data_IF_221652599865
#
_entry.id   IF_221652599865
#
_cell.length_a   1.000
_cell.length_b   1.000
_cell.length_c   1.000
_cell.angle_alpha   90.00
_cell.angle_beta   90.00
_cell.angle_gamma   90.00
#
_symmetry.space_group_name_H-M   'P 1'
#
loop_
_entity.id
_entity.type
_entity.pdbx_description
1 polymer ?
#
# COMPACT_ATOMS: atom_id res chain seq x y z
N UNK A 1 0.50 -6.06 -20.01
CA UNK A 1 -0.06 -7.07 -20.03
C UNK A 1 -0.63 -7.49 -19.05
N UNK A 2 -1.31 -7.00 -18.44
CA UNK A 2 -2.17 -8.00 -17.30
C UNK A 2 -2.85 -9.82 -17.54
N UNK A 3 -2.58 -10.48 -17.30
CA UNK A 3 -2.87 -12.09 -17.80
C UNK A 3 -2.12 -12.75 -16.62
N UNK A 4 -2.50 -12.48 -15.67
CA UNK A 4 -2.66 -13.72 -14.11
C UNK A 4 -3.43 -14.42 -14.97
N UNK A 5 -3.16 -15.69 -15.58
CA UNK A 5 -3.69 -16.72 -15.94
C UNK A 5 -4.31 -17.76 -14.66
N UNK A 6 -5.57 -17.01 -13.89
CA UNK A 6 -6.20 -17.68 -13.30
C UNK A 6 -7.24 -19.21 -13.66
N UNK A 7 -6.61 -19.57 -14.92
CA UNK A 7 -6.76 -20.80 -15.24
C UNK A 7 -5.22 -21.08 -16.26
N UNK A 8 -5.35 -22.29 -16.28
CA UNK A 8 -3.98 -23.01 -17.65
C UNK A 8 -4.80 -23.75 -18.56
N UNK A 9 -4.36 -24.01 -19.70
CA UNK A 9 -5.11 -24.54 -20.82
C UNK A 9 -4.02 -25.95 -21.30
N UNK A 10 -4.58 -27.24 -20.94
CA UNK A 10 -3.63 -28.39 -21.57
C UNK A 10 -4.47 -29.03 -22.25
N UNK A 11 -4.33 -28.88 -23.38
CA UNK A 11 -5.47 -29.25 -24.57
C UNK A 11 -6.27 -28.62 -24.54
N UNK A 12 -7.40 -29.71 -24.61
CA UNK A 12 -9.13 -29.57 -24.51
C UNK A 12 -9.71 -28.88 -22.90
N UNK A 13 -8.83 -29.36 -21.92
CA UNK A 13 -9.04 -28.96 -20.73
C UNK A 13 -8.31 -27.44 -19.83
N UNK A 14 -9.10 -27.07 -19.30
CA UNK A 14 -9.39 -25.38 -18.62
C UNK A 14 -8.78 -26.06 -16.89
N UNK A 15 -7.54 -25.80 -16.62
CA UNK A 15 -7.26 -26.08 -15.09
C UNK A 15 -7.10 -24.79 -14.50
N UNK A 16 -7.98 -24.94 -13.09
CA UNK A 16 -7.34 -23.37 -12.43
C UNK A 16 -6.08 -23.64 -12.11
N UNK A 17 -5.28 -22.37 -12.10
CA UNK A 17 -4.12 -22.29 -11.65
C UNK A 17 -3.38 -22.86 -10.43
N UNK A 18 -3.03 -23.82 -10.25
CA UNK A 18 -2.67 -23.93 -8.70
C UNK A 18 -1.98 -22.94 -8.25
N UNK A 19 -1.25 -22.31 -8.79
CA UNK A 19 -0.77 -20.89 -8.27
C UNK A 19 -1.81 -19.88 -7.39
N UNK A 20 -3.14 -20.52 -8.01
CA UNK A 20 -3.82 -19.21 -7.53
C UNK A 20 -5.06 -19.70 -6.54
N UNK A 21 -4.37 -19.53 -5.35
CA UNK A 21 -4.50 -20.18 -4.01
C UNK A 21 -5.70 -20.22 -3.57
N UNK A 22 -6.76 -21.46 -3.33
CA UNK A 22 -7.46 -21.41 -2.48
C UNK A 22 -7.49 -20.86 -1.18
N UNK A 23 -9.12 -20.08 -0.98
CA UNK A 23 -8.70 -19.18 0.31
C UNK A 23 -7.47 -18.34 0.82
N UNK A 24 -7.89 -17.17 -0.11
CA UNK A 24 -6.76 -15.79 0.53
C UNK A 24 -6.63 -15.64 1.24
N UNK A 25 -5.55 -16.05 2.06
CA UNK A 25 -5.13 -15.28 3.68
C UNK A 25 -5.46 -13.67 3.56
N UNK A 26 -4.88 -13.01 2.51
CA UNK A 26 -4.95 -11.68 1.93
C UNK A 26 -6.62 -10.99 1.85
N UNK A 27 -7.14 -12.05 1.42
CA UNK A 27 -8.75 -11.71 1.18
C UNK A 27 -9.36 -12.06 2.34
N UNK A 28 -8.72 -12.32 3.52
CA UNK A 28 -9.82 -12.75 4.96
C UNK A 28 -9.40 -11.58 5.52
N UNK A 29 -7.86 -11.20 5.48
CA UNK A 29 -7.41 -10.21 6.85
C UNK A 29 -8.07 -9.01 5.73
N UNK A 30 -8.37 -8.38 4.54
CA UNK A 30 -9.11 -7.50 4.35
C UNK A 30 -10.47 -7.63 4.55
N UNK A 31 -11.11 -8.92 5.01
CA UNK A 31 -12.29 -8.97 5.23
C UNK A 31 -12.47 -8.47 6.89
N UNK A 32 -11.16 -8.92 7.37
CA UNK A 32 -11.18 -9.31 9.45
C UNK A 32 -11.25 -7.55 9.16
N UNK A 33 -10.25 -6.76 8.23
CA UNK A 33 -10.04 -5.31 8.84
C UNK A 33 -11.45 -4.44 8.10
N UNK A 34 -12.49 -5.02 7.73
CA UNK A 34 -13.12 -4.22 6.73
C UNK A 34 -14.36 -4.63 7.86
N UNK A 35 -14.47 -5.43 8.94
CA UNK A 35 -15.53 -5.53 9.30
C UNK A 35 -15.28 -5.15 11.20
N UNK A 36 -13.92 -4.91 11.73
CA UNK A 36 -13.29 -5.19 12.74
C UNK A 36 -12.59 -3.82 12.89
N UNK A 37 -11.98 -3.24 11.94
CA UNK A 37 -11.32 -2.41 12.04
C UNK A 37 -10.09 -2.41 12.59
N UNK A 38 -9.09 -1.48 12.45
CA UNK A 38 -7.56 -1.59 12.90
C UNK A 38 -7.66 -0.25 14.25
N UNK A 39 -8.81 -0.15 14.88
CA UNK A 39 -8.52 0.95 15.91
C UNK A 39 -8.38 0.40 17.41
N UNK A 40 -9.37 -0.47 17.31
CA UNK A 40 -9.40 -1.69 18.53
C UNK A 40 -7.91 -1.98 18.63
N UNK A 41 -6.84 -2.12 17.88
CA UNK A 41 -6.11 -2.88 18.08
C UNK A 41 -4.65 -2.30 18.66
N UNK A 42 -3.74 -2.94 19.48
CA UNK A 42 -2.92 -2.31 20.27
C UNK A 42 -1.66 -2.81 19.34
N UNK A 43 0.03 -1.91 19.05
CA UNK A 43 1.24 -2.35 18.28
C UNK A 43 1.01 -2.40 16.98
N UNK A 44 1.79 -2.98 16.25
CA UNK A 44 2.24 -3.11 14.81
C UNK A 44 1.04 -3.88 13.78
N UNK A 45 -0.42 -4.27 14.44
CA UNK A 45 -1.21 -4.24 13.78
C UNK A 45 -1.70 -3.90 12.54
N UNK A 46 -2.13 -2.43 12.44
CA UNK A 46 -2.24 -1.60 11.64
C UNK A 46 -1.32 -1.29 10.36
N UNK A 47 -0.24 -1.90 10.72
CA UNK A 47 0.90 -2.17 9.85
C UNK A 47 0.93 -3.54 9.02
N UNK A 48 0.21 -4.49 9.35
CA UNK A 48 -0.19 -5.51 8.49
C UNK A 48 -1.09 -4.81 7.18
N UNK A 49 -1.89 -4.03 7.35
CA UNK A 49 -2.65 -3.51 6.25
C UNK A 49 -1.71 -3.30 4.89
N UNK A 50 -1.23 -2.30 5.81
CA UNK A 50 0.18 -1.33 5.25
C UNK A 50 1.27 -1.67 4.59
N UNK A 51 1.79 -2.97 5.42
CA UNK A 51 2.62 -3.72 3.92
C UNK A 51 1.75 -4.48 2.88
N UNK A 52 0.56 -4.77 3.85
CA UNK A 52 0.32 -5.81 2.21
C UNK A 52 -0.09 -4.81 1.15
N UNK A 53 -0.68 -3.70 1.17
CA UNK A 53 -1.24 -2.74 0.67
C UNK A 53 0.25 -2.40 0.04
N UNK A 54 1.06 -2.07 0.53
CA UNK A 54 2.57 -1.83 -0.22
C UNK A 54 3.01 -2.72 -1.49
N UNK A 55 3.28 -3.81 -1.32
CA UNK A 55 3.22 -4.77 -2.06
C UNK A 55 2.05 -4.79 -3.16
N UNK A 56 0.95 -4.87 -2.74
CA UNK A 56 -0.24 -4.69 -3.99
C UNK A 56 0.43 -3.54 -4.49
N UNK A 57 0.43 -2.46 -3.85
CA UNK A 57 0.75 -1.38 -4.84
C UNK A 57 2.15 -1.66 -6.19
N UNK A 58 3.20 -2.21 -5.51
CA UNK A 58 4.44 -2.11 -5.57
C UNK A 58 4.13 -2.98 -7.01
N UNK A 59 3.60 -4.07 -7.05
CA UNK A 59 2.58 -5.03 -8.30
C UNK A 59 2.10 -4.30 -9.21
N UNK A 60 1.73 -3.61 -8.68
CA UNK A 60 0.74 -2.67 -9.71
C UNK A 60 1.48 -1.90 -10.85
N UNK A 61 3.09 -1.15 -10.30
CA UNK A 61 3.36 -0.40 -10.56
C UNK A 61 4.77 -0.78 -11.77
N UNK A 62 4.92 -2.15 -10.63
CA UNK A 62 6.28 -2.79 -11.07
C UNK A 62 7.46 -2.38 -10.57
N UNK A 63 7.24 -1.94 -9.37
CA UNK A 63 8.96 -1.23 -8.49
C UNK A 63 8.80 -1.32 -7.56
N UNK A 64 9.68 -1.00 -6.03
CA UNK A 64 9.71 -0.88 -5.05
C UNK A 64 9.06 -0.21 -4.07
N UNK A 65 8.94 -0.61 -2.95
CA UNK A 65 8.31 0.49 -2.16
C UNK A 65 9.34 0.96 -0.61
N UNK A 66 8.44 1.90 0.15
CA UNK A 66 8.75 2.27 1.21
C UNK A 66 7.53 2.11 2.23
N UNK A 67 7.18 1.92 3.28
CA UNK A 67 6.11 1.91 4.23
C UNK A 67 6.37 2.81 5.27
N UNK A 68 6.01 4.24 5.10
CA UNK A 68 6.50 5.48 5.41
C UNK A 68 5.42 5.52 6.68
N UNK A 69 4.31 5.26 6.90
CA UNK A 69 3.01 5.42 7.78
C UNK A 69 3.67 5.52 9.67
N UNK A 70 3.20 6.11 10.63
CA UNK A 70 3.09 5.81 11.74
C UNK A 70 2.23 5.05 12.01
N UNK A 71 2.60 3.80 13.83
CA UNK A 71 3.57 4.23 13.83
C UNK A 71 5.09 3.44 12.81
N UNK A 72 5.90 3.96 12.96
CA UNK A 72 7.06 3.39 12.16
C UNK A 72 7.58 2.03 12.29
N UNK A 73 8.09 0.84 11.52
CA UNK A 73 8.83 -0.01 11.61
C UNK A 73 9.39 -0.14 12.53
N UNK A 74 10.09 -1.31 13.40
CA UNK A 74 11.14 -1.08 14.38
C UNK A 74 12.65 -0.52 14.47
N UNK A 75 13.06 -1.41 12.98
CA UNK A 75 13.91 -0.51 11.96
C UNK A 75 14.28 0.30 11.06
N UNK A 76 12.97 1.21 10.94
CA UNK A 76 12.89 2.55 10.00
C UNK A 76 13.14 3.81 10.92
N UNK A 77 13.76 4.87 10.56
CA UNK A 77 14.05 6.32 11.39
C UNK A 77 12.41 6.68 12.04
N UNK A 78 12.46 7.14 13.21
CA UNK A 78 11.40 7.54 13.66
C UNK A 78 11.14 9.17 13.14
N UNK A 79 12.08 9.92 13.12
CA UNK A 79 12.18 11.05 13.14
C UNK A 79 11.78 11.49 11.36
N UNK A 80 10.46 12.29 11.01
CA UNK A 80 9.78 12.67 9.46
C UNK A 80 10.39 12.93 9.01
N UNK A 81 11.73 14.08 9.67
CA UNK A 81 12.12 14.87 8.32
C UNK A 81 13.72 13.85 7.83
N UNK A 82 14.25 12.94 8.60
CA UNK A 82 15.00 11.91 8.41
C UNK A 82 14.53 11.26 7.45
N UNK A 83 13.24 10.37 7.74
CA UNK A 83 12.17 9.59 6.66
C UNK A 83 12.10 10.12 5.04
N UNK A 84 11.83 11.94 5.29
CA UNK A 84 11.16 12.70 3.83
C UNK A 84 12.87 12.63 3.43
N UNK A 85 14.12 12.85 4.30
CA UNK A 85 15.27 12.55 3.33
C UNK A 85 15.71 11.59 3.03
N UNK A 86 15.41 10.34 3.66
CA UNK A 86 15.94 8.84 2.72
C UNK A 86 14.79 9.02 2.13
N UNK A 87 14.07 9.00 1.59
CA UNK A 87 13.06 8.94 0.83
C UNK A 87 13.39 9.96 -0.76
N UNK A 88 14.11 10.85 -0.35
CA UNK A 88 14.36 11.43 -1.44
C UNK A 88 15.55 11.29 -2.17
N UNK A 89 16.13 10.39 -1.16
CA UNK A 89 17.51 9.96 -1.52
C UNK A 89 17.57 8.61 -2.69
N UNK A 90 16.56 7.49 -1.92
CA UNK A 90 16.11 6.38 -2.62
C UNK A 90 15.38 6.68 -3.90
N UNK A 91 14.60 8.38 -4.08
CA UNK A 91 14.31 8.54 -5.41
C UNK A 91 15.16 9.39 -6.21
N UNK A 92 16.26 9.76 -5.39
CA UNK A 92 17.11 10.98 -6.08
C UNK A 92 16.47 12.29 -6.62
N UNK A 93 15.58 12.33 -6.16
CA UNK A 93 14.53 13.64 -5.80
C UNK A 93 15.67 14.22 -4.79
N UNK A 94 15.24 16.07 -4.94
CA UNK A 94 16.01 16.52 -4.03
C UNK A 94 15.49 16.98 -3.26
N UNK A 95 16.03 16.55 -1.96
CA UNK A 95 15.42 17.10 -0.47
C UNK A 95 15.10 18.40 0.02
N UNK A 96 13.69 19.33 -0.27
CA UNK A 96 14.06 20.60 0.28
C UNK A 96 13.62 21.08 1.42
N UNK A 97 12.61 20.57 2.00
CA UNK A 97 12.69 21.78 3.08
C UNK A 97 11.64 20.17 4.17
N UNK A 98 12.95 20.14 5.13
CA UNK A 98 11.73 18.91 6.58
C UNK A 98 10.62 19.66 7.10
N UNK A 99 9.60 18.65 7.08
CA UNK A 99 8.64 18.90 7.57
C UNK A 99 8.59 18.86 8.90
N UNK A 100 7.91 19.69 9.33
CA UNK A 100 7.61 19.94 11.26
C UNK A 100 7.72 18.59 12.01
N UNK A 101 8.35 18.74 13.45
CA UNK A 101 8.65 17.59 13.83
C UNK A 101 6.82 17.21 14.65
N UNK A 102 6.09 17.94 14.79
CA UNK A 102 4.74 17.92 15.52
C UNK A 102 4.29 16.66 14.45
N UNK A 103 4.32 17.19 13.07
CA UNK A 103 3.57 15.51 12.15
C UNK A 103 4.59 14.39 12.72
N UNK A 104 3.61 13.52 12.09
CA UNK A 104 4.15 12.01 11.90
C UNK A 104 4.56 11.18 11.26
N UNK A 105 3.25 11.56 9.67
CA UNK A 105 3.55 10.83 8.47
C UNK A 105 2.87 11.47 7.62
N UNK A 106 2.47 12.92 7.58
CA UNK A 106 1.96 14.07 7.09
C UNK A 106 0.67 13.21 6.16
N UNK A 107 0.12 12.15 6.78
CA UNK A 107 -1.09 11.52 6.07
C UNK A 107 -0.91 10.10 4.78
N UNK A 108 0.79 10.27 4.68
CA UNK A 108 0.95 8.94 4.06
C UNK A 108 1.93 7.56 4.48
N UNK A 109 1.14 6.81 3.68
CA UNK A 109 1.80 5.52 5.02
C UNK A 109 2.75 4.58 3.67
N UNK A 110 2.44 4.73 2.82
CA UNK A 110 3.43 3.95 1.65
C UNK A 110 3.87 4.95 0.31
N UNK A 111 5.01 5.21 -0.04
CA UNK A 111 5.33 5.58 -1.33
C UNK A 111 6.11 4.00 -1.71
N UNK A 112 5.43 4.29 -3.33
CA UNK A 112 5.87 3.09 -4.40
C UNK A 112 6.64 3.92 -5.61
N UNK A 113 7.56 3.52 -6.21
CA UNK A 113 7.55 4.07 -7.45
C UNK A 113 8.05 3.08 -8.21
N UNK A 114 8.38 3.36 -9.67
CA UNK A 114 8.56 2.64 -10.79
C UNK A 114 10.09 3.33 -11.65
N UNK A 115 10.91 2.92 -11.21
CA UNK A 115 12.34 3.34 -11.77
C UNK A 115 12.53 3.19 -13.23
N UNK A 116 13.19 3.85 -13.54
CA UNK A 116 13.82 3.65 -15.39
C UNK A 116 14.82 2.24 -15.56
N UNK A 117 15.14 2.12 -16.86
CA UNK A 117 15.59 0.55 -16.89
C UNK A 117 17.01 0.75 -16.87
N UNK A 118 17.81 1.96 -15.95
CA UNK A 118 18.87 2.50 -16.41
C UNK A 118 19.76 1.29 -15.38
N UNK A 119 21.26 0.88 -15.86
CA UNK A 119 22.13 0.14 -15.96
C UNK A 119 22.56 0.54 -14.33
N UNK A 120 22.98 1.38 -14.54
CA UNK A 120 23.89 1.91 -12.98
C UNK A 120 23.05 2.32 -11.87
N UNK A 121 22.84 1.27 -10.76
CA UNK A 121 21.99 1.56 -9.53
C UNK A 121 22.51 2.96 -8.85
N UNK A 122 24.00 3.23 -8.78
CA UNK A 122 24.08 4.79 -8.14
C UNK A 122 24.39 5.89 -9.37
N UNK A 123 23.82 6.07 -10.40
CA UNK A 123 23.75 6.65 -11.36
C UNK A 123 21.97 6.73 -11.24
N UNK A 124 21.37 6.48 -11.43
CA UNK A 124 20.12 6.36 -11.66
C UNK A 124 19.42 7.88 -11.66
N UNK A 125 18.57 8.78 -12.54
CA UNK A 125 18.23 9.79 -12.84
C UNK A 125 16.77 9.84 -11.94
N UNK A 126 16.24 10.94 -11.37
CA UNK A 126 15.26 11.58 -10.61
C UNK A 126 13.62 11.40 -12.07
N UNK A 127 12.35 11.72 -11.52
CA UNK A 127 11.50 11.72 -12.57
C UNK A 127 10.99 10.53 -13.43
N UNK A 128 11.43 9.52 -12.36
CA UNK A 128 10.15 8.28 -12.07
C UNK A 128 8.74 8.66 -11.99
N UNK A 129 8.12 7.42 -11.90
CA UNK A 129 6.31 7.62 -11.69
C UNK A 129 6.80 6.91 -9.92
N UNK A 130 6.47 8.25 -9.04
CA UNK A 130 5.81 8.29 -7.73
C UNK A 130 4.56 8.17 -7.86
N UNK A 131 4.16 7.33 -6.60
CA UNK A 131 2.66 7.36 -5.50
C UNK A 131 3.55 7.25 -4.49
N UNK A 132 2.53 8.31 -4.01
CA UNK A 132 2.14 8.14 -2.55
C UNK A 132 0.63 8.09 -2.23
N UNK A 133 0.89 6.77 -1.13
CA UNK A 133 -0.32 5.96 -0.53
C UNK A 133 -0.83 6.39 0.97
N UNK A 134 -2.54 6.88 0.99
CA UNK A 134 -2.89 6.57 2.35
C UNK A 134 -3.51 5.39 2.39
N UNK A 135 -3.75 4.41 3.15
CA UNK A 135 -4.65 3.53 3.75
C UNK A 135 -5.16 3.96 4.70
N UNK A 136 -6.59 3.41 4.38
CA UNK A 136 -7.50 3.62 5.90
C UNK A 136 -8.62 2.05 6.25
N UNK A 137 -7.82 1.48 7.22
CA UNK A 137 -8.03 -0.06 7.57
C UNK A 137 -9.38 0.32 8.59
N UNK A 138 -10.15 1.54 8.74
CA UNK A 138 -11.37 1.83 9.58
C UNK A 138 -12.59 2.15 8.79
N UNK A 139 -13.53 2.03 9.78
CA UNK A 139 -14.87 2.15 9.10
C UNK A 139 -14.93 3.68 8.95
N UNK A 140 -14.32 4.71 9.42
CA UNK A 140 -14.45 6.10 8.84
C UNK A 140 -13.61 6.53 7.67
N UNK A 141 -12.71 5.49 7.05
CA UNK A 141 -12.35 5.94 5.84
C UNK A 141 -12.85 6.98 4.92
N UNK A 142 -13.66 7.26 4.54
CA UNK A 142 -14.53 8.13 3.57
C UNK A 142 -14.24 8.90 4.07
N UNK A 143 -14.04 9.64 5.19
CA UNK A 143 -13.09 11.23 5.64
C UNK A 143 -12.07 11.66 5.58
N UNK A 144 -11.76 9.88 4.70
CA UNK A 144 -10.08 10.13 4.69
C UNK A 144 -9.39 10.09 3.37
N UNK A 145 -10.31 10.22 2.22
CA UNK A 145 -10.13 10.49 1.21
C UNK A 145 -9.74 11.43 0.67
N UNK A 146 -9.40 13.01 1.57
CA UNK A 146 -8.78 14.14 0.87
C UNK A 146 -7.77 14.29 1.87
N UNK A 147 -7.24 13.43 2.52
CA UNK A 147 -6.75 13.62 3.79
C UNK A 147 -4.83 13.85 3.42
N UNK A 148 -4.68 13.06 2.12
CA UNK A 148 -3.14 13.42 1.94
C UNK A 148 -2.94 14.50 0.87
N UNK A 149 -2.28 15.35 2.05
CA UNK A 149 -1.48 17.15 1.48
C UNK A 149 -0.99 17.05 0.75
N UNK A 150 -1.14 16.42 -0.78
CA UNK A 150 0.01 16.57 -1.82
C UNK A 150 0.91 18.20 -1.78
N UNK A 151 0.16 18.98 -1.21
CA UNK A 151 0.44 20.75 -1.36
C UNK A 151 1.67 20.81 -0.55
N UNK A 152 1.34 19.95 0.60
CA UNK A 152 2.45 19.49 1.62
C UNK A 152 3.77 18.82 0.94
N UNK A 153 3.33 17.80 0.55
CA UNK A 153 4.64 16.79 -0.04
C UNK A 153 5.47 17.70 -1.08
N UNK A 154 5.04 18.20 -1.81
CA UNK A 154 5.64 19.46 -2.89
C UNK A 154 6.31 20.32 -2.21
N UNK A 155 5.97 20.25 -1.26
CA UNK A 155 7.45 21.62 -0.25
C UNK A 155 8.46 20.86 0.67
N UNK A 156 8.57 19.78 0.53
CA UNK A 156 9.64 18.34 1.48
C UNK A 156 10.63 17.71 0.59
N UNK A 157 9.72 17.29 -0.80
CA UNK A 157 10.87 16.98 -1.71
C UNK A 157 10.27 17.94 -2.95
N UNK A 158 11.46 18.37 -3.47
CA UNK A 158 11.74 18.75 -4.90
C UNK A 158 11.31 18.02 -6.18
N UNK A 159 10.50 17.38 -6.39
CA UNK A 159 10.09 16.48 -7.07
C UNK A 159 10.29 16.86 -8.50
N UNK A 160 11.28 16.27 -9.64
CA UNK A 160 11.23 16.46 -10.96
C UNK A 160 9.64 16.14 -11.60
N UNK A 161 8.87 15.54 -11.50
CA UNK A 161 7.25 15.28 -11.73
C UNK A 161 6.91 14.88 -10.27
N UNK A 162 5.59 15.61 -10.33
CA UNK A 162 4.91 15.59 -9.66
C UNK A 162 4.09 14.07 -8.84
N UNK A 163 3.87 13.38 -7.61
CA UNK A 163 3.69 12.13 -7.23
C UNK A 163 2.12 11.94 -7.88
N UNK A 164 1.58 11.17 -7.79
CA UNK A 164 0.74 10.38 -8.09
C UNK A 164 0.13 10.10 -6.47
N UNK A 165 -1.12 11.34 -6.10
CA UNK A 165 -2.00 10.38 -4.58
C UNK A 165 -2.70 8.85 -4.89
N UNK A 166 -2.81 8.20 -3.89
CA UNK A 166 -3.30 7.06 -3.91
C UNK A 166 -4.01 6.54 -2.55
N UNK A 167 -5.13 6.00 -2.52
CA UNK A 167 -5.55 5.68 -1.52
C UNK A 167 -6.25 3.71 -1.68
N UNK A 168 -6.10 3.33 -0.41
CA UNK A 168 -6.39 2.01 -0.19
C UNK A 168 -7.03 1.56 0.88
N UNK A 169 -8.41 1.04 0.71
CA UNK A 169 -9.66 0.27 2.08
C UNK A 169 -9.25 -1.05 1.69
N UNK A 170 -9.34 -1.50 2.88
CA UNK A 170 -9.55 -3.43 2.88
C UNK A 170 -11.29 -4.06 2.05
N UNK A 171 -12.25 -2.75 1.98
CA UNK A 171 -14.04 -3.10 1.72
C UNK A 171 -13.76 -2.89 0.16
N UNK A 172 -14.85 -3.17 0.00
CA UNK A 172 -14.98 -3.38 -1.54
C UNK A 172 -16.00 -1.82 -1.72
N UNK A 173 -15.87 -0.60 -2.82
CA UNK A 173 -16.20 0.43 -2.52
C UNK A 173 -17.45 0.09 -4.14
N UNK A 174 -18.71 0.70 -3.36
CA UNK A 174 -20.14 0.55 -3.88
C UNK A 174 -19.56 1.16 -5.37
N UNK A 175 -20.43 1.01 -6.97
CA UNK A 175 -20.14 1.83 -7.92
C UNK A 175 -20.33 2.77 -7.88
N UNK A 176 -21.52 3.09 -7.20
CA UNK A 176 -22.32 4.04 -7.14
C UNK A 176 -21.33 6.02 -6.10
N UNK A 177 -20.82 4.80 -5.71
CA UNK A 177 -19.90 6.32 -5.02
C UNK A 177 -18.01 5.84 -5.31
N UNK A 178 -17.88 5.21 -6.46
CA UNK A 178 -16.59 4.29 -7.33
C UNK A 178 -15.86 6.06 -8.00
N UNK A 179 -16.75 6.64 -8.56
CA UNK A 179 -17.04 7.81 -9.34
C UNK A 179 -16.14 8.98 -8.38
N UNK A 180 -17.20 9.71 -7.42
CA UNK A 180 -16.61 10.29 -6.47
C UNK A 180 -15.49 9.67 -5.57
N UNK A 181 -14.92 8.78 -4.90
CA UNK A 181 -14.19 8.56 -4.42
C UNK A 181 -12.65 8.71 -4.98
N UNK A 182 -12.60 8.53 -6.40
CA UNK A 182 -11.59 8.71 -7.26
C UNK A 182 -11.58 10.09 -7.40
N UNK A 183 -12.44 10.84 -7.69
CA UNK A 183 -12.14 12.45 -7.77
C UNK A 183 -11.76 13.38 -6.29
N UNK A 184 -12.02 12.80 -5.30
CA UNK A 184 -11.61 12.85 -4.22
C UNK A 184 -10.14 12.91 -3.70
N UNK A 185 -9.74 11.79 -4.43
CA UNK A 185 -8.66 11.12 -3.90
C UNK A 185 -7.68 12.02 -5.01
N UNK A 186 -8.25 12.24 -5.99
CA UNK A 186 -7.32 12.73 -7.20
C UNK A 186 -5.99 11.58 -7.99
N UNK A 187 -6.17 10.52 -7.68
CA UNK A 187 -5.71 9.46 -8.47
C UNK A 187 -5.91 7.85 -8.17
N UNK A 188 -5.02 7.40 -7.78
CA UNK A 188 -5.24 5.73 -7.56
C UNK A 188 -6.14 5.44 -6.32
N UNK A 189 -7.24 4.50 -6.90
CA UNK A 189 -7.82 4.25 -5.59
C UNK A 189 -7.89 2.68 -5.44
N UNK A 190 -7.78 1.64 -4.72
CA UNK A 190 -7.55 0.12 -4.33
C UNK A 190 -8.28 -0.49 -3.27
N UNK A 191 -9.48 -0.94 -3.93
CA UNK A 191 -10.38 -1.55 -2.96
C UNK A 191 -9.73 -2.80 -2.78
N UNK A 192 -10.65 -3.63 -1.62
CA UNK A 192 -10.11 -4.88 -1.89
C UNK A 192 -9.67 -6.00 -3.01
N UNK A 193 -11.00 -5.56 -4.17
CA UNK A 193 -11.00 -6.73 -5.12
C UNK A 193 -9.67 -5.68 -6.12
N UNK A 194 -9.04 -4.74 -5.86
CA UNK A 194 -7.88 -4.08 -6.36
C UNK A 194 -6.60 -4.84 -5.74
N UNK A 195 -6.64 -4.94 -4.50
CA UNK A 195 -5.67 -5.31 -3.84
C UNK A 195 -5.15 -7.08 -3.78
N UNK A 196 -6.64 -7.47 -4.01
CA UNK A 196 -6.51 -8.93 -3.94
C UNK A 196 -5.76 -9.38 -5.31
N UNK A 197 -6.34 -8.85 -6.51
CA UNK A 197 -5.48 -9.06 -7.85
C UNK A 197 -4.61 -8.42 -8.22
N UNK A 198 -3.70 -7.73 -7.06
CA UNK A 198 -2.75 -7.41 -6.90
C UNK A 198 -1.52 -8.42 -6.12
N UNK A 199 -2.21 -9.31 -5.82
CA UNK A 199 -1.55 -10.31 -4.69
C UNK A 199 -2.06 -12.07 -5.00
N UNK A 200 -2.17 -11.98 -6.46
CA UNK A 200 -2.71 -13.60 -6.35
C UNK A 200 -1.50 -14.76 -6.30
N UNK A 201 -0.76 -14.26 -5.92
CA UNK A 201 0.50 -15.30 -5.58
C UNK A 201 0.51 -15.07 -3.81
N UNK A 202 -0.16 -14.01 -3.02
CA UNK A 202 -0.38 -13.76 -1.96
C UNK A 202 0.80 -12.65 -1.43
N UNK A 203 1.36 -12.54 -0.84
CA UNK A 203 2.51 -11.60 0.07
C UNK A 203 3.89 -12.49 -0.38
N UNK A 204 4.72 -11.71 -0.82
CA UNK A 204 6.18 -12.47 -0.83
C UNK A 204 6.21 -12.14 0.56
N UNK A 205 6.51 -11.28 1.10
CA UNK A 205 7.60 -11.16 2.56
C UNK A 205 6.93 -12.43 3.40
N UNK A 206 8.04 -13.56 3.69
CA UNK A 206 8.10 -14.36 4.43
C UNK A 206 7.20 -13.64 6.22
N UNK A 207 7.59 -13.35 6.50
CA UNK A 207 7.71 -12.91 8.15
C UNK A 207 6.06 -11.91 7.83
N UNK A 208 5.38 -10.88 6.87
CA UNK A 208 4.41 -10.37 7.24
C UNK A 208 3.84 -11.77 6.30
N UNK A 209 3.50 -12.62 5.58
CA UNK A 209 2.50 -13.77 6.07
C UNK A 209 2.66 -14.42 6.64
N UNK A 210 3.37 -14.52 7.99
CA UNK A 210 3.49 -15.34 9.12
C UNK A 210 2.34 -14.23 10.24
N UNK A 211 3.09 -12.98 9.93
CA UNK A 211 2.13 -12.03 11.11
C UNK A 211 0.52 -12.04 10.40
N UNK A 212 0.41 -12.20 8.99
CA UNK A 212 -1.08 -12.27 8.57
C UNK A 212 -2.16 -13.20 9.22
N UNK A 213 -1.09 -14.75 8.87
CA UNK A 213 -1.76 -15.87 9.35
C UNK A 213 -2.25 -15.79 10.98
N UNK A 214 -0.75 -15.41 11.95
CA UNK A 214 -1.25 -15.28 13.60
C UNK A 214 -2.36 -14.62 13.63
N UNK A 215 -2.08 -13.44 12.87
CA UNK A 215 -3.31 -12.28 13.14
C UNK A 215 -4.70 -12.68 13.03
N UNK A 216 -4.98 -12.98 11.65
CA UNK A 216 -6.17 -13.96 10.75
C UNK A 216 -6.57 -15.03 12.17
N UNK A 217 -6.31 -15.80 12.66
CA UNK A 217 -6.20 -16.71 13.46
C UNK A 217 -7.05 -16.18 14.96
N UNK A 218 -5.63 -15.44 15.21
CA UNK A 218 -6.30 -14.37 17.04
C UNK A 218 -7.97 -13.61 16.49
N UNK A 219 -8.09 -12.97 15.37
CA UNK A 219 -9.38 -12.62 14.91
C UNK A 219 -10.42 -13.66 15.28
N UNK A 220 -10.45 -14.58 14.68
CA UNK A 220 -11.03 -15.63 14.41
C UNK A 220 -11.33 -16.93 15.59
N UNK A 221 -10.10 -16.46 16.86
CA UNK A 221 -10.18 -17.11 18.42
C UNK A 221 -11.65 -15.89 18.91
N UNK A 222 -11.00 -14.86 18.98
CA UNK A 222 -11.95 -13.87 19.77
C UNK A 222 -13.09 -13.39 19.23
N UNK A 223 -13.49 -13.60 17.93
CA UNK A 223 -15.30 -13.41 17.38
C UNK A 223 -15.66 -15.13 17.01
N UNK A 224 -14.56 -15.78 17.79
CA UNK A 224 -15.71 -17.32 17.85
C UNK A 224 -16.79 -17.11 19.00
N UNK A 225 -18.18 -17.38 18.18
CA UNK A 225 -19.34 -17.42 18.86
C UNK A 225 -19.63 -18.70 20.01
#
# INVERSE_FOLDING_TARGET
MYVLKFFEFEGDLVARNDLVTDARLEYEVCLLFSLYGASNQTGSKPKLFERMTAEAISQHIGGPFFVFGWPVLDDVETAIAERVKQVADLLRERFAEAPSARYKDRGVDIICWKPFAEPDFDGRRSGQLVVLSQCAAGHDWRKKTRELPMSSWRQYIHWANDPVPAFAVPCVILDDLWHDINREVEGLVFDRVRLINHLSVGVQEAELREALEEWRSEQAEEHRA
#
